data_IF_521888485249
#
_entry.id   IF_521888485249
#
_cell.length_a   1.000
_cell.length_b   1.000
_cell.length_c   1.000
_cell.angle_alpha   90.00
_cell.angle_beta   90.00
_cell.angle_gamma   90.00
#
_symmetry.space_group_name_H-M   'P 1'
#
loop_
_entity.id
_entity.type
_entity.pdbx_description
1 polymer ?
#
# COMPACT_ATOMS: atom_id res chain seq x y z
N UNK A 1 -4.27 -15.80 12.13
CA UNK A 1 -4.37 -15.42 13.06
C UNK A 1 -4.80 -13.89 13.11
N UNK A 2 -6.04 -13.66 14.21
CA UNK A 2 -7.07 -12.26 13.81
C UNK A 2 -6.62 -11.09 14.31
N UNK A 3 -6.40 -10.02 13.58
CA UNK A 3 -5.87 -9.02 14.03
C UNK A 3 -6.52 -8.14 14.79
N UNK A 4 -7.87 -8.22 15.28
CA UNK A 4 -8.89 -8.17 16.38
C UNK A 4 -8.07 -8.51 17.46
N UNK A 5 -7.66 -9.14 18.04
CA UNK A 5 -6.80 -9.30 19.50
C UNK A 5 -5.87 -8.66 19.58
N UNK A 6 -5.10 -8.48 18.44
CA UNK A 6 -3.82 -6.88 18.43
C UNK A 6 -4.12 -5.81 18.91
N UNK A 7 -5.61 -5.23 18.27
CA UNK A 7 -6.10 -3.86 18.67
C UNK A 7 -6.13 -3.29 19.62
N UNK A 8 -5.75 -3.59 20.98
CA UNK A 8 -5.75 -3.39 22.45
C UNK A 8 -5.09 -2.17 22.97
N UNK A 9 -4.54 -1.58 22.44
CA UNK A 9 -3.62 -0.21 22.97
C UNK A 9 -3.01 0.69 21.86
N UNK A 10 -2.72 1.74 21.73
CA UNK A 10 -1.71 2.58 21.26
C UNK A 10 -0.87 1.93 20.61
N UNK A 11 0.21 1.20 21.53
CA UNK A 11 1.43 0.52 20.61
C UNK A 11 0.72 -0.10 19.52
N UNK A 12 0.19 -1.00 19.85
CA UNK A 12 -0.48 -2.21 19.06
C UNK A 12 -0.83 -1.30 17.76
N UNK A 13 -1.77 -0.54 17.87
CA UNK A 13 -2.22 0.18 16.75
C UNK A 13 -1.46 1.19 15.68
N UNK A 14 -0.56 1.99 16.50
CA UNK A 14 0.87 2.69 15.70
C UNK A 14 1.75 1.65 15.39
N UNK A 15 2.09 0.41 15.69
CA UNK A 15 3.08 -1.31 14.41
C UNK A 15 1.96 -1.34 13.77
N UNK A 16 0.63 -1.66 14.07
CA UNK A 16 -0.15 -1.79 12.60
C UNK A 16 -0.31 -0.38 11.75
N UNK A 17 -0.88 0.40 11.91
CA UNK A 17 -0.26 1.77 10.94
C UNK A 17 1.26 1.92 10.40
N UNK A 18 2.11 1.70 11.25
CA UNK A 18 3.55 1.20 10.65
C UNK A 18 3.73 0.47 9.67
N UNK A 19 2.96 -0.92 9.56
CA UNK A 19 3.17 -1.83 9.01
C UNK A 19 2.42 -1.38 7.53
N UNK A 20 0.75 -0.75 7.71
CA UNK A 20 0.40 0.42 6.83
C UNK A 20 1.32 0.88 5.68
N UNK A 21 2.15 1.61 6.18
CA UNK A 21 3.45 2.65 6.12
C UNK A 21 4.27 1.58 5.19
N UNK A 22 4.82 0.91 5.40
CA UNK A 22 5.55 -0.14 5.24
C UNK A 22 5.10 -0.51 3.92
N UNK A 23 3.68 -1.51 3.60
CA UNK A 23 3.08 -1.73 2.88
C UNK A 23 3.03 -0.61 1.38
N UNK A 24 2.46 0.96 1.94
CA UNK A 24 2.51 1.78 0.93
C UNK A 24 3.93 2.33 -0.03
N UNK A 25 5.32 1.85 1.08
CA UNK A 25 6.30 2.27 0.77
C UNK A 25 6.70 1.06 -0.64
N UNK A 26 6.09 -0.03 -0.29
CA UNK A 26 6.92 -1.47 -1.06
C UNK A 26 5.80 -0.63 -2.53
N UNK A 27 4.62 -0.58 -2.68
CA UNK A 27 3.65 -0.14 -3.73
C UNK A 27 4.12 0.86 -4.22
N UNK A 28 4.63 1.61 -3.80
CA UNK A 28 5.01 3.67 -4.10
C UNK A 28 6.28 3.13 -5.06
N UNK A 29 7.57 2.09 -4.55
CA UNK A 29 8.38 1.80 -4.64
C UNK A 29 8.45 1.07 -5.52
N UNK A 30 7.83 0.22 -5.78
CA UNK A 30 7.62 -0.72 -6.91
C UNK A 30 7.00 -0.26 -8.18
N UNK A 31 6.04 0.46 -8.16
CA UNK A 31 5.62 1.29 -9.31
C UNK A 31 6.42 2.10 -9.85
N UNK A 32 7.06 2.75 -9.28
CA UNK A 32 7.98 4.03 -9.12
C UNK A 32 9.30 3.28 -10.27
N UNK A 33 9.97 1.85 -9.98
CA UNK A 33 10.54 1.26 -10.39
C UNK A 33 10.49 0.19 -11.66
N UNK A 34 9.30 -0.50 -11.64
CA UNK A 34 8.26 -1.54 -12.48
C UNK A 34 9.13 -1.04 -13.85
N UNK A 35 9.15 0.02 -14.55
CA UNK A 35 9.39 0.32 -15.88
C UNK A 35 11.05 0.72 -16.20
N UNK A 36 11.67 0.92 -15.33
CA UNK A 36 12.99 0.86 -14.71
C UNK A 36 13.77 -0.68 -14.48
N UNK A 37 12.90 -1.28 -13.85
CA UNK A 37 13.40 -3.25 -14.36
C UNK A 37 13.22 -4.04 -15.72
N UNK A 38 12.54 -3.12 -16.62
CA UNK A 38 12.11 -4.18 -17.93
C UNK A 38 13.35 -3.62 -18.53
N UNK A 39 13.55 -4.21 -20.04
CA UNK A 39 14.72 -4.10 -20.82
C UNK A 39 14.02 -2.47 -21.79
N UNK A 40 15.17 -2.12 -22.57
CA UNK A 40 14.87 -1.38 -23.42
C UNK A 40 13.75 -1.14 -24.50
N UNK A 41 13.72 -2.53 -25.05
CA UNK A 41 12.87 -2.91 -25.91
C UNK A 41 11.14 -3.40 -25.27
N UNK A 42 11.44 -3.98 -24.20
CA UNK A 42 9.74 -4.51 -23.27
C UNK A 42 9.15 -3.15 -22.89
N UNK A 43 10.01 -2.16 -22.26
CA UNK A 43 10.10 -0.97 -22.29
C UNK A 43 9.19 -0.13 -22.97
N UNK A 44 9.77 -0.18 -24.38
CA UNK A 44 9.16 0.23 -25.77
C UNK A 44 8.25 0.45 -25.96
N UNK A 45 7.46 -1.15 -25.66
CA UNK A 45 6.13 -1.75 -25.65
C UNK A 45 5.01 -1.99 -24.88
N UNK A 46 5.31 -1.25 -23.59
CA UNK A 46 4.27 -0.71 -22.79
C UNK A 46 3.74 0.18 -22.57
N UNK A 47 2.72 -0.02 -23.00
CA UNK A 47 1.13 0.86 -23.30
C UNK A 47 1.29 2.16 -22.30
N UNK A 48 0.58 3.07 -22.75
CA UNK A 48 0.44 4.73 -22.11
C UNK A 48 -0.47 4.03 -20.48
N UNK A 49 -1.97 3.51 -20.73
CA UNK A 49 -2.31 3.37 -19.81
C UNK A 49 -1.86 2.27 -18.70
N UNK A 50 -0.40 1.35 -18.88
CA UNK A 50 0.04 0.92 -17.60
C UNK A 50 1.11 1.82 -16.78
N UNK A 51 1.55 2.91 -17.80
CA UNK A 51 2.30 4.24 -17.19
C UNK A 51 2.08 4.80 -16.43
N UNK A 52 0.12 4.85 -16.84
CA UNK A 52 -0.72 6.39 -16.36
C UNK A 52 -0.80 5.04 -14.69
N UNK A 53 -0.96 4.14 -14.40
CA UNK A 53 -1.51 3.62 -13.51
C UNK A 53 -0.39 3.29 -12.63
N UNK A 54 0.71 2.89 -13.37
CA UNK A 54 1.93 3.11 -12.61
C UNK A 54 2.61 4.24 -11.73
N UNK A 55 2.07 5.18 -12.46
CA UNK A 55 2.72 6.84 -11.85
C UNK A 55 1.61 7.08 -10.87
N UNK A 56 0.00 7.01 -11.22
CA UNK A 56 -0.76 6.99 -10.06
C UNK A 56 -0.56 5.75 -8.90
N UNK A 57 -0.50 4.94 -8.80
CA UNK A 57 -0.14 3.66 -7.75
C UNK A 57 1.25 4.28 -6.98
N UNK A 58 2.04 4.95 -7.93
CA UNK A 58 3.24 5.58 -6.81
C UNK A 58 2.96 6.64 -6.27
N UNK A 59 1.83 7.20 -6.39
CA UNK A 59 1.44 9.06 -5.91
C UNK A 59 0.85 8.68 -5.11
N UNK A 60 -0.60 7.99 -4.89
CA UNK A 60 -1.40 7.34 -4.50
C UNK A 60 -0.74 6.67 -3.03
N UNK A 61 0.30 5.79 -3.43
CA UNK A 61 0.54 5.54 -1.80
C UNK A 61 1.25 5.93 -1.13
N UNK A 62 2.32 7.25 -2.14
CA UNK A 62 2.90 8.11 -1.36
C UNK A 62 2.00 8.91 -0.32
N UNK A 63 0.72 9.17 -0.88
CA UNK A 63 -0.34 10.18 -0.20
C UNK A 63 -0.99 9.43 1.25
N UNK A 64 -1.08 8.06 0.96
CA UNK A 64 -1.72 7.58 2.05
C UNK A 64 -0.47 6.92 3.14
N UNK A 65 0.91 6.94 2.54
CA UNK A 65 1.88 7.07 4.17
C UNK A 65 2.14 8.24 4.61
N UNK A 66 2.21 9.42 3.82
CA UNK A 66 1.35 10.66 4.71
C UNK A 66 0.77 10.82 5.50
N UNK A 67 -0.85 10.28 5.03
CA UNK A 67 -1.76 10.11 5.84
C UNK A 67 -1.55 9.41 7.29
N UNK A 68 -0.88 8.03 7.19
CA UNK A 68 -0.81 6.95 8.32
C UNK A 68 0.32 7.71 9.24
N UNK A 69 1.44 8.50 8.11
CA UNK A 69 2.44 8.77 8.96
C UNK A 69 2.09 10.32 10.39
N UNK A 70 1.13 10.90 9.56
CA UNK A 70 0.47 12.03 10.97
C UNK A 70 -0.36 11.19 11.68
N UNK A 71 -1.30 10.40 11.18
CA UNK A 71 -2.21 9.24 12.42
C UNK A 71 -0.83 8.72 13.39
N UNK A 72 0.31 8.16 13.08
CA UNK A 72 1.38 7.88 14.05
C UNK A 72 1.85 8.54 14.73
N UNK A 73 2.54 9.89 14.08
CA UNK A 73 2.59 10.79 15.09
C UNK A 73 1.81 11.33 16.20
N UNK A 74 -0.01 11.54 16.09
CA UNK A 74 -0.72 11.47 17.08
C UNK A 74 -0.35 10.63 18.32
N UNK A 75 -0.15 9.38 17.72
CA UNK A 75 0.26 7.92 19.34
C UNK A 75 1.72 8.62 19.37
N UNK A 76 2.39 9.26 19.10
CA UNK A 76 4.16 9.51 19.74
C UNK A 76 4.80 8.43 19.56
N UNK A 77 4.95 8.05 18.32
CA UNK A 77 5.64 6.55 17.69
C UNK A 77 6.60 6.99 17.00
N UNK A 78 7.57 6.38 16.56
CA UNK A 78 8.88 6.63 15.47
C UNK A 78 8.23 5.75 15.00
N UNK A 79 7.84 6.43 13.31
CA UNK A 79 8.35 5.68 11.83
C UNK A 79 10.05 5.31 11.84
N UNK A 80 9.67 4.49 10.45
CA UNK A 80 10.69 3.87 9.89
C UNK A 80 10.84 5.02 8.29
N UNK A 81 12.16 5.05 8.02
CA UNK A 81 12.10 6.04 6.92
C UNK A 81 12.08 5.33 5.79
N UNK A 82 11.36 6.36 4.49
CA UNK A 82 11.37 5.33 3.47
C UNK A 82 12.34 4.94 2.44
N UNK A 83 13.59 5.42 2.70
CA UNK A 83 14.66 5.36 2.05
C UNK A 83 15.10 3.55 2.29
N UNK A 84 14.68 3.67 3.90
CA UNK A 84 15.08 2.10 4.32
C UNK A 84 14.89 0.83 3.52
N UNK A 85 13.04 1.51 3.29
CA UNK A 85 12.13 0.44 3.31
C UNK A 85 12.70 -0.18 1.70
N UNK A 86 12.92 0.45 0.69
CA UNK A 86 12.95 0.83 -0.43
C UNK A 86 14.22 0.50 -0.71
N UNK A 87 15.11 0.42 -0.08
CA UNK A 87 16.53 -0.68 -0.15
C UNK A 87 16.60 -1.90 0.32
N UNK A 88 15.07 -2.17 0.85
CA UNK A 88 15.07 -3.63 1.88
C UNK A 88 14.15 -4.60 0.14
N UNK A 89 13.26 -3.69 -0.61
CA UNK A 89 12.47 -4.10 -1.53
C UNK A 89 13.04 -4.75 -2.58
N UNK A 90 14.14 -3.85 -2.77
CA UNK A 90 15.26 -3.69 -4.07
C UNK A 90 15.98 -5.27 -3.65
N UNK A 91 16.35 -5.43 -2.46
CA UNK A 91 17.15 -6.52 -1.96
C UNK A 91 16.10 -8.23 -2.43
N UNK A 92 15.01 -7.90 -1.90
CA UNK A 92 14.75 -9.09 -1.94
C UNK A 92 13.73 -9.28 -2.67
N UNK A 93 13.25 -8.69 -3.52
CA UNK A 93 12.59 -9.34 -4.70
C UNK A 93 12.96 -8.77 -5.83
N UNK A 94 13.11 -9.84 -7.27
CA UNK A 94 13.55 -10.06 -8.17
C UNK A 94 12.45 -8.93 -9.37
N UNK A 95 13.10 -8.55 -10.64
CA UNK A 95 12.83 -7.58 -11.41
C UNK A 95 11.24 -8.67 -12.02
N UNK A 96 10.32 -7.80 -12.77
CA UNK A 96 9.25 -8.22 -13.20
C UNK A 96 10.13 -8.93 -14.87
N UNK A 97 9.46 -10.36 -14.82
CA UNK A 97 9.73 -10.89 -16.67
C UNK A 97 9.23 -9.95 -17.34
N UNK A 98 8.47 -9.55 -17.54
CA UNK A 98 7.80 -9.10 -19.00
C UNK A 98 6.69 -7.87 -18.26
N UNK A 99 5.68 -7.07 -19.31
CA UNK A 99 4.83 -6.44 -18.66
C UNK A 99 3.27 -7.03 -18.44
N UNK A 100 3.30 -8.14 -18.34
CA UNK A 100 2.36 -8.82 -17.49
C UNK A 100 2.96 -9.26 -16.34
N UNK A 101 4.00 -9.34 -16.32
CA UNK A 101 4.39 -9.18 -14.56
C UNK A 101 4.83 -8.23 -13.76
N UNK A 102 4.82 -7.52 -14.48
CA UNK A 102 4.38 -5.33 -13.91
C UNK A 102 3.05 -5.52 -13.36
N UNK A 103 2.12 -6.19 -13.72
CA UNK A 103 0.45 -5.82 -13.30
C UNK A 103 -0.09 -7.02 -12.63
N UNK A 104 0.77 -8.43 -12.89
CA UNK A 104 0.58 -9.32 -11.82
C UNK A 104 1.04 -9.09 -10.67
N UNK A 105 1.99 -8.21 -10.38
CA UNK A 105 2.95 -7.98 -9.12
C UNK A 105 2.44 -6.38 -8.61
N UNK A 106 1.87 -5.66 -9.28
CA UNK A 106 1.24 -4.04 -8.84
C UNK A 106 -0.09 -4.68 -8.52
N UNK A 107 -1.04 -5.67 -8.85
CA UNK A 107 -2.30 -6.43 -8.62
C UNK A 107 -1.91 -6.79 -6.84
N UNK A 108 -1.16 -7.66 -7.60
CA UNK A 108 -0.51 -8.54 -5.93
C UNK A 108 -0.29 -7.59 -4.84
N UNK A 109 0.04 -6.50 -5.24
CA UNK A 109 0.69 -5.14 -4.12
C UNK A 109 -0.79 -4.63 -3.67
N UNK A 110 -1.47 -3.99 -4.36
CA UNK A 110 -2.43 -3.60 -4.13
C UNK A 110 -3.77 -4.17 -2.93
N UNK A 111 -3.42 -5.60 -3.72
CA UNK A 111 -4.76 -6.44 -3.21
C UNK A 111 -4.09 -7.26 -1.47
N UNK A 112 -2.87 -6.76 -1.22
CA UNK A 112 -2.66 -7.01 -0.26
C UNK A 112 -2.33 -5.94 0.91
N UNK A 113 -2.54 -4.74 0.46
CA UNK A 113 -2.77 -3.32 1.47
C UNK A 113 -4.02 -3.04 1.19
N UNK A 114 -5.17 -3.29 0.07
CA UNK A 114 -6.60 -3.24 0.74
C UNK A 114 -6.93 -4.20 1.56
N UNK A 115 -6.55 -5.68 1.73
CA UNK A 115 -7.17 -6.22 2.54
C UNK A 115 -6.38 -6.26 3.87
N UNK A 116 -5.39 -5.64 3.78
CA UNK A 116 -4.62 -5.26 5.24
C UNK A 116 -5.45 -4.23 5.75
N UNK A 117 -5.97 -3.02 5.46
CA UNK A 117 -6.62 -2.49 6.00
C UNK A 117 -8.03 -2.59 6.14
N UNK A 118 -8.94 -3.46 5.55
CA UNK A 118 -10.14 -4.43 5.86
C UNK A 118 -10.23 -4.99 6.76
N UNK A 119 -8.98 -5.95 6.77
CA UNK A 119 -8.99 -6.89 8.17
C UNK A 119 -8.18 -5.15 9.52
N UNK A 120 -7.84 -4.31 9.48
CA UNK A 120 -7.41 -3.45 10.62
C UNK A 120 -8.29 -2.88 11.17
N UNK A 121 -9.13 -2.15 9.90
CA UNK A 121 -11.32 -1.41 10.52
C UNK A 121 -11.39 -2.90 11.20
N UNK A 122 -11.74 -3.29 10.60
CA UNK A 122 -12.58 -4.88 11.17
C UNK A 122 -12.01 -4.63 12.87
N UNK A 123 -10.98 -4.76 12.70
CA UNK A 123 -10.31 -4.92 14.07
C UNK A 123 -10.52 -3.92 15.43
N UNK A 124 -10.44 -2.60 14.43
CA UNK A 124 -9.93 -1.51 15.34
C UNK A 124 -12.13 -1.28 15.76
N UNK A 125 -13.26 -1.35 14.76
CA UNK A 125 -14.19 -1.53 15.09
C UNK A 125 -14.48 -2.91 16.11
N UNK A 126 -14.49 -3.74 15.97
CA UNK A 126 -14.47 -5.15 16.94
C UNK A 126 -13.60 -4.66 18.67
N UNK A 127 -12.88 -3.77 18.38
CA UNK A 127 -12.23 -3.68 19.79
C UNK A 127 -13.20 -2.08 20.92
N UNK A 128 -13.12 -2.74 21.94
CA UNK A 128 -13.40 -1.61 23.35
C UNK A 128 -12.82 -1.02 23.72
N UNK A 129 -11.02 -0.98 23.12
CA UNK A 129 -9.88 0.06 23.41
C UNK A 129 -10.12 1.60 23.61
N UNK A 130 -10.23 2.10 24.65
CA UNK A 130 -9.73 3.98 24.41
C UNK A 130 -8.84 3.77 23.92
N UNK A 131 -8.39 4.44 22.42
CA UNK A 131 -7.00 5.24 21.70
C UNK A 131 -7.26 6.48 22.50
N UNK A 132 -5.85 6.93 22.42
CA UNK A 132 -5.09 8.21 22.45
C UNK A 132 -5.23 9.29 20.95
N UNK A 133 -6.08 8.49 20.32
CA UNK A 133 -6.29 9.54 19.10
C UNK A 133 -8.06 9.60 18.99
N UNK A 134 -8.43 10.38 18.35
CA UNK A 134 -9.34 10.69 17.22
C UNK A 134 -10.26 9.17 16.59
N UNK A 135 -11.05 8.63 17.12
CA UNK A 135 -11.35 6.96 16.46
C UNK A 135 -12.11 7.52 15.04
N UNK A 136 -13.06 8.39 15.39
CA UNK A 136 -13.60 8.55 13.79
C UNK A 136 -12.97 8.62 12.81
N UNK A 137 -11.65 10.19 13.17
CA UNK A 137 -10.64 10.46 12.51
C UNK A 137 -9.86 9.35 11.78
N UNK A 138 -9.51 8.28 12.96
CA UNK A 138 -8.79 6.97 12.79
C UNK A 138 -9.58 6.41 11.05
N UNK A 139 -10.81 5.95 11.55
CA UNK A 139 -11.60 5.08 10.89
C UNK A 139 -11.74 6.40 9.61
N UNK A 140 -12.35 6.95 9.19
CA UNK A 140 -12.41 7.76 8.50
C UNK A 140 -11.39 8.03 7.43
N UNK A 141 -9.75 8.10 7.82
CA UNK A 141 -8.25 8.30 6.71
C UNK A 141 -8.12 6.59 6.44
N UNK A 142 -8.61 5.41 7.26
CA UNK A 142 -8.26 4.09 6.76
C UNK A 142 -9.14 3.23 6.23
N UNK A 143 -10.39 4.14 6.25
CA UNK A 143 -11.80 3.89 5.26
C UNK A 143 -11.24 4.71 3.54
N UNK A 144 -11.06 5.54 3.83
CA UNK A 144 -10.57 6.47 2.37
C UNK A 144 -9.54 5.84 1.86
N UNK A 145 -8.62 5.46 2.22
CA UNK A 145 -7.53 4.31 2.14
C UNK A 145 -7.44 2.79 1.48
N UNK A 146 -8.60 2.08 2.26
CA UNK A 146 -9.19 1.06 1.61
C UNK A 146 -9.58 1.09 0.48
N UNK A 147 -10.93 2.51 0.06
CA UNK A 147 -11.46 2.25 -0.91
C UNK A 147 -10.62 3.26 -1.72
N UNK A 148 -9.67 3.74 -2.02
CA UNK A 148 -8.68 3.94 -3.23
C UNK A 148 -7.37 2.65 -3.63
N UNK A 149 -7.35 2.18 -2.49
CA UNK A 149 -6.42 0.70 -2.65
C UNK A 149 -7.87 -0.07 -3.47
N UNK A 150 -8.84 -0.10 -3.51
CA UNK A 150 -9.73 -1.18 -3.90
C UNK A 150 -10.12 -0.88 -5.21
N UNK A 151 -9.96 0.63 -5.40
CA UNK A 151 -10.33 1.18 -6.61
C UNK A 151 -8.65 0.95 -8.11
N UNK A 152 -7.46 1.35 -7.20
CA UNK A 152 -6.23 0.21 -7.79
C UNK A 152 -6.39 -0.75 -8.22
N UNK A 153 -6.83 -2.03 -7.38
CA UNK A 153 -7.35 -3.45 -7.79
C UNK A 153 -8.48 -3.44 -9.05
N UNK A 154 -8.81 -2.76 -8.93
CA UNK A 154 -10.41 -2.60 -9.91
C UNK A 154 -9.56 -2.30 -11.24
N UNK A 155 -8.81 -1.06 -11.29
CA UNK A 155 -8.15 -0.42 -12.57
C UNK A 155 -7.24 -1.62 -12.99
N UNK A 156 -6.05 -2.00 -11.81
CA UNK A 156 -4.65 -3.15 -13.16
C UNK A 156 -5.95 -4.05 -13.39
N UNK A 157 -6.91 -5.17 -12.96
CA UNK A 157 -7.55 -5.79 -13.39
C UNK A 157 -8.19 -5.54 -14.34
N UNK A 158 -8.62 -4.43 -15.06
CA UNK A 158 -9.57 -3.62 -16.00
C UNK A 158 -8.31 -4.09 -16.97
N UNK A 159 -7.15 -3.26 -16.93
CA UNK A 159 -6.11 -3.44 -17.54
C UNK A 159 -5.63 -4.72 -18.17
N UNK A 160 -5.48 -5.29 -17.43
CA UNK A 160 -5.47 -6.96 -17.48
C UNK A 160 -6.34 -7.59 -18.78
N UNK A 161 -7.92 -7.39 -18.19
CA UNK A 161 -8.87 -8.16 -19.00
C UNK A 161 -9.13 -7.27 -20.31
N UNK A 162 -8.56 -5.93 -20.60
CA UNK A 162 -8.46 -5.49 -22.05
C UNK A 162 -7.20 -6.08 -22.72
N UNK A 163 -6.16 -6.70 -22.17
CA UNK A 163 -5.08 -6.88 -23.14
C UNK A 163 -4.79 -8.47 -23.28
N UNK A 164 -6.06 -9.64 -22.61
CA UNK A 164 -6.22 -10.83 -22.51
C UNK A 164 -6.90 -11.24 -24.14
#
# INVERSE_FOLDING_TARGET
MSLGQRVSSDHQLARLLQIGVVLEEVVESRAAHHLDSLSPEERADVHEEVRELLVEASEESAEHRERLEALIDDLDAETVAYEEINALVDAQYGPPEDTDGVLYDQLANEETAYKFYDDLIDAIEASDADYGLDEDRLLDTLYGIREEEKEGVEEVTEIMEHRA
#
